data_IF_304857020957
#
_entry.id   IF_304857020957
#
_cell.length_a   1.000
_cell.length_b   1.000
_cell.length_c   1.000
_cell.angle_alpha   90.00
_cell.angle_beta   90.00
_cell.angle_gamma   90.00
#
_symmetry.space_group_name_H-M   'P 1'
#
loop_
_entity.id
_entity.type
_entity.pdbx_description
1 polymer ?
#
# COMPACT_ATOMS: atom_id res chain seq x y z
N UNK A 1 22.86 -40.10 27.43
CA UNK A 1 24.31 -39.88 26.69
C UNK A 1 24.82 -40.34 25.81
N UNK A 2 24.70 -39.97 24.23
CA UNK A 2 24.87 -40.36 23.36
C UNK A 2 26.23 -40.59 22.96
N UNK A 3 26.37 -41.97 22.74
CA UNK A 3 28.11 -42.20 22.45
C UNK A 3 28.81 -41.45 21.06
N UNK A 4 29.68 -41.78 21.42
CA UNK A 4 30.81 -40.77 20.32
C UNK A 4 30.24 -41.37 18.71
N UNK A 5 29.97 -42.59 18.49
CA UNK A 5 29.99 -43.12 17.16
C UNK A 5 28.37 -42.45 16.83
N UNK A 6 27.23 -42.43 17.95
CA UNK A 6 26.29 -41.56 17.59
C UNK A 6 26.36 -39.71 17.42
N UNK A 7 27.07 -39.44 18.12
CA UNK A 7 27.57 -38.03 17.47
C UNK A 7 28.31 -37.71 17.01
N UNK A 8 29.00 -38.46 15.72
CA UNK A 8 29.67 -38.48 14.36
C UNK A 8 28.36 -38.64 13.36
N UNK A 9 27.73 -39.98 13.71
CA UNK A 9 26.61 -39.81 12.69
C UNK A 9 25.34 -38.55 12.87
N UNK A 10 25.36 -38.73 13.61
CA UNK A 10 23.95 -37.18 13.85
C UNK A 10 24.62 -36.03 13.09
N UNK A 11 26.22 -35.31 13.38
CA UNK A 11 27.25 -34.46 12.76
C UNK A 11 26.64 -34.35 11.16
N UNK A 12 26.74 -35.57 10.74
CA UNK A 12 26.85 -36.12 9.38
C UNK A 12 25.66 -35.96 8.15
N UNK A 13 24.35 -36.96 9.36
CA UNK A 13 23.21 -36.23 8.97
C UNK A 13 22.57 -35.04 8.79
N UNK A 14 22.84 -33.87 10.34
CA UNK A 14 22.52 -32.64 10.02
C UNK A 14 23.63 -32.30 8.80
N UNK A 15 24.92 -32.18 8.37
CA UNK A 15 25.83 -31.95 7.49
C UNK A 15 25.43 -32.30 6.10
N UNK A 16 24.18 -33.34 5.99
CA UNK A 16 23.98 -34.01 4.63
C UNK A 16 22.30 -33.63 4.60
N UNK A 17 21.64 -32.84 5.56
CA UNK A 17 20.24 -32.96 5.62
C UNK A 17 19.75 -31.69 6.55
N UNK A 18 20.46 -30.86 6.76
CA UNK A 18 20.32 -29.36 7.18
C UNK A 18 20.49 -28.74 6.28
N UNK A 19 19.24 -28.33 5.10
CA UNK A 19 19.28 -27.40 4.19
C UNK A 19 19.68 -26.41 4.81
N UNK A 20 20.71 -25.95 3.80
CA UNK A 20 21.61 -24.75 3.93
C UNK A 20 20.53 -23.52 3.77
N UNK A 21 20.39 -22.51 5.14
CA UNK A 21 19.07 -21.85 5.01
C UNK A 21 18.93 -21.21 3.78
N UNK A 22 18.11 -21.54 3.41
CA UNK A 22 17.45 -20.79 1.48
C UNK A 22 18.60 -20.00 1.04
N UNK A 23 19.25 -20.17 0.40
CA UNK A 23 20.57 -18.95 0.22
C UNK A 23 19.38 -17.34 -0.59
N UNK A 24 19.33 -16.30 0.44
CA UNK A 24 18.56 -15.37 0.86
C UNK A 24 17.93 -14.58 -0.05
N UNK A 25 18.11 -15.26 -1.41
CA UNK A 25 17.60 -14.42 -2.35
C UNK A 25 17.09 -15.06 -3.43
N UNK A 26 15.71 -15.85 -2.93
CA UNK A 26 14.81 -16.18 -3.65
C UNK A 26 14.13 -15.24 -4.49
N UNK A 27 13.65 -15.26 -5.76
CA UNK A 27 12.86 -14.52 -6.36
C UNK A 27 11.50 -15.49 -7.45
N UNK A 28 10.87 -15.09 -6.85
CA UNK A 28 9.18 -15.12 -7.86
C UNK A 28 8.41 -14.00 -8.00
N UNK A 29 8.35 -13.78 -9.75
CA UNK A 29 7.45 -12.94 -9.75
C UNK A 29 6.10 -13.62 -10.79
N UNK A 30 5.74 -15.14 -10.20
CA UNK A 30 4.69 -16.15 -10.49
C UNK A 30 3.48 -15.02 -9.99
N UNK A 31 3.32 -15.08 -8.96
CA UNK A 31 2.30 -14.67 -8.39
C UNK A 31 1.81 -12.73 -8.65
N UNK A 32 2.63 -12.39 -9.37
CA UNK A 32 2.52 -10.72 -9.81
C UNK A 32 2.03 -11.24 -11.59
N UNK A 33 1.13 -11.75 -11.78
CA UNK A 33 0.13 -11.46 -13.43
C UNK A 33 -1.02 -11.96 -12.79
N UNK A 34 -1.62 -11.15 -13.63
CA UNK A 34 -3.43 -11.26 -13.85
C UNK A 34 -3.71 -12.19 -14.50
N UNK A 35 -4.51 -13.64 -14.61
CA UNK A 35 -5.09 -14.58 -14.89
C UNK A 35 -6.12 -14.24 -15.71
N UNK A 36 -6.91 -13.31 -15.58
CA UNK A 36 -7.81 -12.86 -16.50
C UNK A 36 -7.52 -11.78 -17.12
N UNK A 37 -7.42 -11.67 -18.88
CA UNK A 37 -6.83 -10.39 -19.89
C UNK A 37 -7.53 -9.37 -19.52
N UNK A 38 -8.50 -9.45 -19.25
CA UNK A 38 -9.41 -8.31 -18.88
C UNK A 38 -9.30 -7.01 -18.37
N UNK A 39 -8.20 -7.59 -16.60
CA UNK A 39 -7.70 -7.03 -15.36
C UNK A 39 -6.29 -7.20 -16.06
N UNK A 40 -6.01 -6.49 -16.51
CA UNK A 40 -4.30 -7.09 -17.21
C UNK A 40 -3.99 -5.50 -17.47
N UNK A 41 -3.65 -4.82 -16.33
CA UNK A 41 -3.29 -3.64 -15.94
C UNK A 41 -3.85 -2.51 -15.22
N UNK A 42 -5.00 -3.10 -14.68
CA UNK A 42 -6.05 -2.69 -13.98
C UNK A 42 -6.16 -2.83 -12.09
N UNK A 43 -5.27 -3.89 -12.02
CA UNK A 43 -4.56 -4.87 -10.54
C UNK A 43 -2.76 -4.02 -10.62
N UNK A 44 -2.53 -3.78 -10.17
CA UNK A 44 -0.75 -3.27 -10.10
C UNK A 44 -0.45 -4.28 -9.09
N UNK A 45 -0.25 -5.59 -9.18
CA UNK A 45 0.80 -5.90 -8.54
C UNK A 45 2.34 -6.09 -8.40
N UNK A 46 3.13 -5.42 -7.47
CA UNK A 46 4.07 -5.47 -7.31
C UNK A 46 4.69 -6.67 -7.09
N UNK A 47 6.39 -6.58 -7.88
CA UNK A 47 7.02 -8.20 -7.99
C UNK A 47 8.21 -7.77 -7.29
N UNK A 48 8.85 -8.73 -6.59
CA UNK A 48 9.19 -9.52 -5.58
C UNK A 48 10.47 -8.00 -5.05
N UNK A 49 11.36 -7.78 -6.60
CA UNK A 49 12.26 -6.43 -6.84
C UNK A 49 11.71 -5.25 -7.88
N UNK A 50 10.50 -5.32 -7.89
CA UNK A 50 10.14 -3.88 -8.25
C UNK A 50 10.54 -3.21 -7.17
N UNK A 51 11.39 -1.65 -8.27
CA UNK A 51 11.85 -0.58 -7.60
C UNK A 51 10.50 0.03 -6.65
N UNK A 52 10.92 0.40 -5.38
CA UNK A 52 9.82 1.61 -4.26
C UNK A 52 10.02 2.74 -4.52
N UNK A 53 9.33 3.72 -4.53
CA UNK A 53 9.93 5.12 -4.40
C UNK A 53 9.78 5.12 -2.50
N UNK A 54 11.09 5.43 -2.19
CA UNK A 54 11.59 6.23 -0.47
C UNK A 54 11.26 7.24 -0.75
N UNK A 55 10.06 7.88 -0.06
CA UNK A 55 9.56 8.87 0.57
C UNK A 55 10.77 9.56 1.34
N UNK A 56 12.30 8.88 1.93
CA UNK A 56 12.95 9.34 2.49
C UNK A 56 13.97 9.51 1.61
N UNK A 57 14.87 10.91 1.34
CA UNK A 57 15.30 11.51 0.93
C UNK A 57 17.35 12.31 1.21
N UNK A 58 17.57 11.17 1.82
CA UNK A 58 18.83 11.43 2.51
C UNK A 58 19.78 12.70 1.93
N UNK A 59 20.94 13.28 2.09
CA UNK A 59 20.63 14.00 4.01
C UNK A 59 19.62 14.47 4.54
N UNK A 60 18.43 15.00 3.48
CA UNK A 60 17.32 16.27 3.82
C UNK A 60 16.95 15.74 4.61
N UNK A 61 15.85 14.33 4.85
CA UNK A 61 14.72 13.93 5.31
C UNK A 61 15.23 13.48 6.67
N UNK A 62 16.30 14.03 7.71
CA UNK A 62 16.32 13.92 8.49
C UNK A 62 17.33 15.13 8.98
N UNK A 63 17.41 16.24 8.57
CA UNK A 63 18.51 17.33 9.11
C UNK A 63 17.31 18.04 9.86
N UNK A 64 18.05 19.42 10.74
CA UNK A 64 17.92 20.27 11.77
C UNK A 64 16.87 21.31 10.65
N UNK A 65 17.36 21.28 9.40
CA UNK A 65 16.60 22.51 8.23
C UNK A 65 15.87 21.88 8.08
N UNK A 66 15.36 20.47 7.91
CA UNK A 66 14.13 20.54 7.24
C UNK A 66 13.23 20.60 9.13
N UNK A 67 13.37 20.57 10.50
CA UNK A 67 12.85 20.57 11.09
C UNK A 67 12.75 22.35 11.37
N UNK A 68 13.30 22.94 11.69
CA UNK A 68 13.23 24.39 11.38
C UNK A 68 11.99 24.93 10.29
N UNK A 69 12.55 24.51 8.93
CA UNK A 69 10.98 25.13 8.09
C UNK A 69 9.55 23.95 8.57
N UNK A 70 9.71 23.45 9.16
CA UNK A 70 8.31 22.53 9.82
C UNK A 70 7.70 23.33 10.89
N UNK A 71 8.60 23.82 11.54
CA UNK A 71 8.40 24.72 12.72
C UNK A 71 7.92 26.52 12.11
N UNK A 72 8.38 26.68 11.25
CA UNK A 72 7.97 28.46 10.53
C UNK A 72 6.62 28.01 9.96
N UNK A 73 6.81 27.18 8.95
CA UNK A 73 5.16 26.62 8.74
C UNK A 73 4.31 26.46 9.91
N UNK A 74 4.87 25.67 10.45
CA UNK A 74 3.67 25.26 11.51
C UNK A 74 3.33 26.60 12.57
N UNK A 75 4.01 27.36 12.57
CA UNK A 75 3.16 28.87 13.34
C UNK A 75 2.80 29.88 12.75
N UNK A 76 3.21 29.52 11.08
CA UNK A 76 2.45 30.32 10.18
C UNK A 76 1.03 30.33 10.04
N UNK A 77 -0.05 31.48 10.60
CA UNK A 77 -1.12 31.71 10.92
C UNK A 77 -1.37 31.71 9.21
N UNK A 78 -1.09 32.23 8.06
CA UNK A 78 -1.51 31.97 7.00
C UNK A 78 -1.74 30.45 6.34
N UNK A 79 -1.28 29.81 6.75
CA UNK A 79 -2.03 27.98 6.87
C UNK A 79 -3.18 27.92 7.34
N UNK A 80 -3.15 28.19 8.54
CA UNK A 80 -4.19 28.30 9.21
C UNK A 80 -5.92 28.63 8.71
N UNK A 81 -7.07 28.29 8.52
CA UNK A 81 -8.23 27.98 7.89
C UNK A 81 -8.83 29.68 8.92
N UNK A 82 -8.84 30.87 8.73
CA UNK A 82 -9.34 31.77 8.96
C UNK A 82 -10.29 31.68 9.53
N UNK A 83 -10.83 31.66 11.10
CA UNK A 83 -12.49 31.53 11.59
C UNK A 83 -13.09 30.48 12.39
N UNK A 84 -14.34 30.38 12.69
CA UNK A 84 -14.91 29.29 13.22
C UNK A 84 -15.47 28.46 12.06
N UNK A 85 -14.86 27.32 11.79
CA UNK A 85 -15.60 26.32 11.54
C UNK A 85 -16.71 25.65 11.44
N UNK A 86 -17.18 25.73 13.32
CA UNK A 86 -17.99 25.09 13.91
C UNK A 86 -19.62 25.74 13.27
N UNK A 87 -20.66 25.18 12.77
CA UNK A 87 -21.60 26.07 12.14
C UNK A 87 -21.46 26.32 10.51
N UNK A 88 -20.23 26.18 9.88
CA UNK A 88 -20.10 26.73 8.35
C UNK A 88 -21.25 25.50 7.57
N UNK A 89 -21.48 25.81 6.75
CA UNK A 89 -22.47 25.24 5.41
C UNK A 89 -21.36 24.36 4.74
N UNK A 90 -21.13 23.31 3.90
CA UNK A 90 -20.10 23.37 3.10
C UNK A 90 -20.42 24.38 2.07
N UNK A 91 -18.99 24.54 1.58
CA UNK A 91 -18.68 24.64 0.49
C UNK A 91 -18.59 24.45 -0.99
N UNK A 92 -18.68 22.96 -0.57
CA UNK A 92 -18.50 22.00 -1.89
C UNK A 92 -19.51 22.08 -2.63
N UNK A 93 -19.30 21.92 -4.18
CA UNK A 93 -20.74 21.92 -5.24
C UNK A 93 -21.88 21.05 -5.00
N UNK A 94 -21.65 19.99 -3.93
CA UNK A 94 -22.54 19.06 -3.71
C UNK A 94 -23.01 19.41 -2.11
N UNK A 95 -22.70 19.95 -1.40
CA UNK A 95 -23.20 20.09 -0.15
C UNK A 95 -23.30 19.06 1.19
N UNK A 96 -22.26 18.12 1.07
CA UNK A 96 -22.42 16.93 2.03
C UNK A 96 -23.27 15.98 1.31
N UNK A 97 -23.86 16.70 0.04
CA UNK A 97 -24.49 14.52 -0.56
C UNK A 97 -23.33 13.97 -0.83
N UNK A 98 -23.47 13.10 0.09
CA UNK A 98 -22.99 11.63 -0.29
C UNK A 98 -23.38 11.31 -1.88
N UNK A 99 -24.05 11.71 -2.71
CA UNK A 99 -24.63 10.62 -3.97
C UNK A 99 -25.71 9.93 -3.69
N UNK A 100 -26.70 9.14 -4.64
CA UNK A 100 -28.12 8.63 -4.25
C UNK A 100 -27.58 7.65 -4.08
N UNK A 101 -29.18 7.02 -2.36
CA UNK A 101 -28.73 5.89 -2.26
C UNK A 101 -28.20 4.27 -3.05
N UNK A 102 -28.31 3.27 -2.52
CA UNK A 102 -27.95 2.02 -3.09
C UNK A 102 -29.09 1.80 -3.76
N UNK A 103 -30.64 1.97 -3.20
CA UNK A 103 -31.98 1.69 -3.56
C UNK A 103 -32.16 2.85 -4.87
N UNK A 104 -31.78 3.79 -4.44
CA UNK A 104 -31.45 4.49 -5.98
C UNK A 104 -30.43 4.67 -7.54
N UNK A 105 -29.47 3.62 -7.12
CA UNK A 105 -28.18 3.11 -8.70
C UNK A 105 -29.48 2.46 -9.31
N UNK A 106 -29.46 2.86 -10.54
CA UNK A 106 -29.92 1.76 -11.83
C UNK A 106 -29.28 0.62 -11.70
N UNK A 107 -30.11 -0.36 -11.75
CA UNK A 107 -30.18 -1.65 -11.98
C UNK A 107 -29.04 -2.71 -12.21
N UNK A 108 -28.16 -1.68 -13.47
CA UNK A 108 -27.29 -1.85 -14.08
C UNK A 108 -25.99 -1.87 -13.15
N UNK A 109 -26.14 -0.82 -12.65
CA UNK A 109 -25.31 -0.32 -11.49
C UNK A 109 -25.34 -1.21 -10.06
N UNK A 110 -26.42 -1.24 -9.50
CA UNK A 110 -26.33 -2.16 -8.56
C UNK A 110 -26.63 -3.82 -8.44
N UNK A 111 -27.06 -4.15 -9.89
CA UNK A 111 -26.79 -5.70 -9.78
C UNK A 111 -25.55 -6.11 -10.36
N UNK A 112 -24.37 -5.25 -11.00
CA UNK A 112 -23.05 -5.02 -11.82
C UNK A 112 -22.87 -5.83 -13.17
N UNK A 113 -24.36 -5.56 -13.88
CA UNK A 113 -24.18 -6.40 -15.20
C UNK A 113 -23.24 -5.89 -15.81
N UNK A 114 -22.85 -4.77 -16.03
CA UNK A 114 -22.31 -4.24 -17.00
C UNK A 114 -20.62 -3.20 -16.92
N UNK A 115 -20.44 -3.72 -15.53
CA UNK A 115 -19.09 -3.71 -15.06
C UNK A 115 -18.60 -1.74 -15.07
N UNK A 116 -19.35 -1.07 -15.16
CA UNK A 116 -18.70 0.34 -15.66
C UNK A 116 -19.87 0.79 -14.09
N UNK A 117 -18.66 1.63 -13.47
CA UNK A 117 -18.77 2.97 -12.26
C UNK A 117 -20.20 3.59 -12.93
N UNK A 118 -20.99 4.31 -11.96
CA UNK A 118 -22.16 5.56 -12.55
C UNK A 118 -21.56 6.48 -12.38
N UNK A 119 -20.31 6.99 -12.39
CA UNK A 119 -20.09 8.01 -12.50
C UNK A 119 -19.88 8.72 -13.93
N UNK A 120 -20.42 8.00 -14.98
CA UNK A 120 -20.23 8.16 -16.48
C UNK A 120 -21.60 9.32 -16.63
N UNK A 121 -22.46 9.19 -16.14
CA UNK A 121 -24.04 10.16 -15.83
C UNK A 121 -23.57 11.35 -14.81
N UNK A 122 -22.80 12.28 -14.97
CA UNK A 122 -22.57 13.61 -14.07
C UNK A 122 -22.56 14.83 -15.24
#
# INVERSE_FOLDING_TARGET
>A
MSNRYEREAEDLYEEENDPSPVSGTFHDNSYAHETQSSLRNQVPVARDQAPYEDPVQPPYSNTDQQLAQDEDEAIDQSNVISGRTRGAKPQTRNQYSEGPDEDDLPDEVLYGNVGTSSTRYA
#
